data_IF_601097688980
#
_entry.id   IF_601097688980
#
_cell.length_a   1.000
_cell.length_b   1.000
_cell.length_c   1.000
_cell.angle_alpha   90.00
_cell.angle_beta   90.00
_cell.angle_gamma   90.00
#
_symmetry.space_group_name_H-M   'P 1'
#
loop_
_entity.id
_entity.type
_entity.pdbx_description
1 polymer ?
#
# COMPACT_ATOMS: atom_id res chain seq x y z
N UNK A 1 -66.60 25.09 -12.73
CA UNK A 1 -66.13 24.08 -13.18
C UNK A 1 -64.83 23.54 -13.32
N UNK A 2 -64.17 22.59 -12.70
CA UNK A 2 -62.96 22.19 -12.57
C UNK A 2 -62.30 21.55 -14.27
N UNK A 3 -61.41 21.73 -14.18
CA UNK A 3 -60.34 20.78 -15.10
C UNK A 3 -59.02 20.75 -14.05
N UNK A 4 -59.12 19.32 -13.65
CA UNK A 4 -57.58 18.69 -12.70
C UNK A 4 -56.05 19.13 -13.89
N UNK A 5 -55.49 19.41 -12.81
CA UNK A 5 -54.06 19.08 -13.12
C UNK A 5 -53.82 17.43 -12.21
N UNK A 6 -53.70 16.51 -12.93
CA UNK A 6 -52.81 15.35 -12.57
C UNK A 6 -51.14 15.33 -12.20
N UNK A 7 -50.72 15.12 -10.89
CA UNK A 7 -49.77 14.62 -10.40
C UNK A 7 -49.15 13.59 -10.64
N UNK A 8 -47.55 13.60 -11.33
CA UNK A 8 -46.77 12.81 -11.62
C UNK A 8 -46.01 12.98 -10.57
N UNK A 9 -45.58 12.78 -9.52
CA UNK A 9 -44.34 12.47 -9.16
C UNK A 9 -43.22 11.12 -9.41
N UNK A 10 -42.43 11.58 -10.06
CA UNK A 10 -41.12 10.28 -10.18
C UNK A 10 -40.17 10.95 -9.21
N UNK A 11 -40.40 10.13 -7.96
CA UNK A 11 -39.30 9.72 -6.63
C UNK A 11 -38.06 9.03 -7.35
N UNK A 12 -37.61 9.91 -8.06
CA UNK A 12 -36.16 8.72 -8.23
C UNK A 12 -35.53 9.03 -6.64
N UNK A 13 -35.19 8.22 -6.09
CA UNK A 13 -34.20 7.80 -4.74
C UNK A 13 -33.01 7.31 -5.09
N UNK A 14 -31.95 7.63 -5.83
CA UNK A 14 -30.92 6.68 -5.53
C UNK A 14 -30.43 6.57 -4.25
N UNK A 15 -30.16 4.94 -4.31
CA UNK A 15 -29.31 4.66 -3.34
C UNK A 15 -27.82 5.14 -2.68
N UNK A 16 -27.14 5.44 -2.10
CA UNK A 16 -25.82 5.10 -1.30
C UNK A 16 -24.99 5.65 -0.75
N UNK A 17 -25.69 5.57 0.70
CA UNK A 17 -24.20 6.22 1.71
C UNK A 17 -23.50 4.49 1.86
N UNK A 18 -22.88 4.41 1.09
CA UNK A 18 -21.68 4.41 1.17
C UNK A 18 -20.86 4.62 2.06
N UNK A 19 -20.64 4.54 3.39
CA UNK A 19 -19.62 4.83 4.51
C UNK A 19 -18.57 4.17 4.43
N UNK A 20 -18.04 4.77 3.07
CA UNK A 20 -16.10 4.61 3.26
C UNK A 20 -15.67 5.28 4.06
N UNK A 21 -15.56 5.13 5.43
CA UNK A 21 -14.26 5.90 6.15
C UNK A 21 -12.74 4.74 5.75
N UNK A 22 -12.17 5.82 4.61
CA UNK A 22 -10.90 5.59 4.74
C UNK A 22 -9.91 6.76 5.26
N UNK A 23 -9.78 6.34 6.63
CA UNK A 23 -8.67 6.61 7.10
C UNK A 23 -8.37 8.47 7.10
N UNK A 24 -8.61 9.00 8.62
CA UNK A 24 -8.40 10.56 8.60
C UNK A 24 -6.95 10.07 9.41
N UNK A 25 -6.03 10.45 8.49
CA UNK A 25 -4.88 10.60 9.04
C UNK A 25 -4.29 11.65 9.21
N UNK A 26 -4.24 12.11 10.93
CA UNK A 26 -3.76 13.27 11.48
C UNK A 26 -2.14 13.91 10.42
N UNK A 27 -2.16 15.13 9.86
CA UNK A 27 -0.69 15.31 9.58
C UNK A 27 0.27 15.93 10.29
N UNK A 28 0.80 15.09 11.53
CA UNK A 28 1.83 15.97 12.48
C UNK A 28 2.65 15.08 11.71
N UNK A 29 3.15 15.93 10.50
CA UNK A 29 4.58 15.82 10.15
C UNK A 29 5.90 16.40 10.94
N UNK A 30 6.65 16.08 11.91
CA UNK A 30 7.34 16.23 12.25
C UNK A 30 8.50 15.53 11.23
N UNK A 31 9.57 15.95 10.59
CA UNK A 31 10.71 15.63 9.90
C UNK A 31 11.38 15.31 11.31
N UNK A 32 11.39 13.89 11.84
CA UNK A 32 12.02 13.46 13.03
C UNK A 32 13.02 12.03 12.09
N UNK A 33 14.62 11.72 12.46
CA UNK A 33 15.05 11.25 12.48
C UNK A 33 14.84 9.45 11.75
N UNK A 34 14.95 9.49 10.05
CA UNK A 34 14.42 8.14 9.59
C UNK A 34 13.76 7.00 10.11
N UNK A 35 12.44 7.21 10.64
CA UNK A 35 12.32 6.27 12.13
C UNK A 35 12.19 4.92 11.27
N UNK A 36 12.49 3.49 11.59
CA UNK A 36 12.47 2.69 11.68
C UNK A 36 11.42 2.11 11.58
N UNK A 37 10.35 2.02 12.25
CA UNK A 37 8.90 2.25 12.14
C UNK A 37 8.09 3.40 12.92
N UNK A 38 6.78 3.31 12.08
CA UNK A 38 5.73 4.50 12.95
C UNK A 38 4.78 3.32 13.43
N UNK A 39 4.86 3.43 14.71
CA UNK A 39 3.41 2.78 15.24
C UNK A 39 1.56 2.65 14.57
N UNK A 40 1.26 1.91 14.54
CA UNK A 40 0.06 2.09 13.76
C UNK A 40 -1.43 2.14 14.50
N UNK A 41 -1.05 0.99 15.46
CA UNK A 41 -2.11 0.84 16.02
C UNK A 41 -2.43 1.40 17.44
N UNK A 42 -3.83 1.23 18.16
CA UNK A 42 -4.02 2.21 19.61
C UNK A 42 -3.42 1.32 20.75
N UNK A 43 -3.45 -0.37 20.69
CA UNK A 43 -3.31 -0.52 21.85
C UNK A 43 -1.64 -0.67 22.01
N UNK A 44 -1.27 -1.44 23.26
CA UNK A 44 0.29 -1.30 23.83
C UNK A 44 0.63 -2.46 22.82
N UNK A 45 1.83 -2.16 22.36
CA UNK A 45 2.31 -2.89 21.38
C UNK A 45 3.99 -3.68 21.99
N UNK A 46 4.44 -4.57 21.55
CA UNK A 46 6.19 -4.69 22.43
C UNK A 46 7.20 -3.64 21.50
N UNK A 47 8.09 -3.53 22.35
CA UNK A 47 9.63 -2.63 22.08
C UNK A 47 10.34 -2.87 20.42
N UNK A 48 10.26 -1.64 19.63
CA UNK A 48 10.40 -1.76 18.51
C UNK A 48 11.59 -2.97 18.17
N UNK A 49 12.61 -3.04 19.33
CA UNK A 49 13.95 -3.38 19.27
C UNK A 49 13.81 -5.30 19.53
N UNK A 50 12.33 -5.62 19.96
CA UNK A 50 11.85 -6.98 19.65
C UNK A 50 11.56 -7.66 18.23
N UNK A 51 11.55 -6.60 17.62
CA UNK A 51 11.60 -7.22 16.47
C UNK A 51 13.06 -7.06 15.56
N UNK A 52 14.15 -6.51 16.11
CA UNK A 52 15.36 -6.82 15.36
C UNK A 52 15.72 -7.76 14.67
N UNK A 53 15.33 -8.80 15.14
CA UNK A 53 15.38 -10.45 14.18
C UNK A 53 14.88 -10.54 13.10
N UNK A 54 13.62 -9.69 13.07
CA UNK A 54 12.67 -9.44 11.82
C UNK A 54 13.39 -9.33 10.61
N UNK A 55 13.15 -9.88 9.22
CA UNK A 55 14.12 -9.78 8.03
C UNK A 55 13.18 -7.89 7.52
N UNK A 56 12.28 -7.77 8.15
CA UNK A 56 11.59 -6.03 7.66
C UNK A 56 12.35 -5.34 8.26
N UNK A 57 12.62 -5.40 9.96
CA UNK A 57 13.94 -4.21 10.76
C UNK A 57 15.31 -4.46 10.18
N UNK A 58 15.33 -5.66 9.75
CA UNK A 58 16.78 -5.88 9.26
C UNK A 58 16.76 -5.42 8.12
N UNK A 59 15.89 -4.95 7.34
CA UNK A 59 16.13 -4.38 5.63
C UNK A 59 15.92 -3.42 5.74
N UNK A 60 15.08 -2.33 6.53
CA UNK A 60 14.55 -0.79 7.04
C UNK A 60 16.38 -0.29 7.48
N UNK A 61 16.80 -0.83 8.56
CA UNK A 61 17.58 -0.54 9.18
C UNK A 61 18.94 -0.87 8.02
N UNK A 62 19.33 -1.53 7.53
CA UNK A 62 19.72 -1.85 6.12
C UNK A 62 19.93 -0.37 5.03
N UNK A 63 18.73 -0.44 4.78
CA UNK A 63 18.83 0.77 4.10
C UNK A 63 18.62 1.98 4.43
N UNK A 64 18.66 2.55 5.82
CA UNK A 64 18.95 3.87 6.50
C UNK A 64 20.19 3.66 6.65
N UNK A 65 21.01 2.95 6.59
CA UNK A 65 22.57 2.66 6.63
C UNK A 65 22.96 2.88 5.33
N UNK A 66 22.09 3.07 3.88
CA UNK A 66 22.39 3.51 2.80
C UNK A 66 23.25 2.34 2.16
N UNK A 67 23.13 0.96 2.48
CA UNK A 67 23.38 0.22 1.84
C UNK A 67 22.46 -0.23 0.65
N UNK A 68 23.38 -1.08 -0.59
CA UNK A 68 22.33 -1.52 -1.41
C UNK A 68 21.72 -3.09 -1.00
N UNK A 69 20.48 -3.18 -1.40
CA UNK A 69 19.60 -4.23 -0.96
C UNK A 69 20.34 -5.48 -2.15
N UNK A 70 20.13 -6.37 -1.87
CA UNK A 70 20.44 -7.82 -2.45
C UNK A 70 19.17 -8.14 -3.41
N UNK A 71 19.31 -9.08 -4.44
CA UNK A 71 18.14 -9.80 -4.99
C UNK A 71 17.35 -10.31 -4.67
N UNK A 72 17.46 -11.28 -3.09
CA UNK A 72 16.58 -11.83 -2.19
C UNK A 72 15.52 -10.80 -1.51
N UNK A 73 16.59 -9.68 -0.97
CA UNK A 73 15.95 -8.87 -0.25
C UNK A 73 14.88 -7.69 -1.70
N UNK A 74 15.15 -7.54 -2.39
CA UNK A 74 13.97 -7.47 -3.16
C UNK A 74 13.02 -7.58 -3.46
N UNK A 75 13.58 -9.37 -4.13
CA UNK A 75 11.67 -10.13 -4.44
C UNK A 75 11.32 -10.58 -2.72
N UNK A 76 11.79 -10.53 -1.72
CA UNK A 76 11.03 -10.66 -0.75
C UNK A 76 10.33 -8.84 0.06
N UNK A 77 10.70 -8.29 -0.50
CA UNK A 77 10.12 -6.87 -0.15
C UNK A 77 9.04 -6.70 -0.95
N UNK A 78 9.17 -7.53 -2.19
CA UNK A 78 8.18 -7.06 -3.30
C UNK A 78 7.09 -8.27 -2.45
N UNK A 79 7.25 -9.27 -2.79
CA UNK A 79 6.45 -10.02 -1.92
C UNK A 79 5.87 -9.48 -0.92
N UNK A 80 6.29 -9.11 0.38
CA UNK A 80 5.70 -8.59 1.76
C UNK A 80 4.99 -7.03 1.59
N UNK A 81 5.44 -6.12 0.78
CA UNK A 81 4.55 -5.16 0.44
C UNK A 81 2.79 -5.22 -0.37
N UNK A 82 3.07 -6.56 -1.17
CA UNK A 82 2.07 -6.70 -2.24
C UNK A 82 0.81 -8.11 -1.07
N UNK A 83 1.25 -8.85 -0.43
CA UNK A 83 0.94 -9.78 0.23
C UNK A 83 -0.15 -9.33 1.51
N UNK A 84 -0.04 -7.76 1.86
CA UNK A 84 -0.17 -7.45 3.40
C UNK A 84 -1.45 -6.56 2.70
N UNK A 85 -2.52 -6.37 3.91
CA UNK A 85 -3.99 -5.93 3.22
C UNK A 85 -4.31 -4.28 3.91
N UNK A 86 -2.92 -3.97 4.29
CA UNK A 86 -3.15 -2.79 4.96
C UNK A 86 -2.25 -1.39 4.84
N UNK A 87 -1.40 -1.65 3.86
CA UNK A 87 -0.62 -0.52 3.40
C UNK A 87 0.06 -1.01 1.96
N UNK A 88 0.12 0.40 0.62
CA UNK A 88 0.73 -0.03 -0.77
C UNK A 88 1.86 -0.31 -0.34
N UNK A 89 2.12 0.97 0.45
CA UNK A 89 3.74 1.09 0.63
C UNK A 89 5.11 0.72 1.65
N UNK A 90 4.32 -0.34 2.54
CA UNK A 90 4.50 -0.46 3.49
C UNK A 90 4.69 -1.70 3.84
N UNK A 91 5.53 -2.43 5.01
CA UNK A 91 5.20 -3.87 5.44
C UNK A 91 4.13 -3.62 6.86
N UNK A 92 3.52 -4.24 7.62
CA UNK A 92 3.19 -4.14 8.60
C UNK A 92 3.90 -5.28 9.01
N UNK A 93 4.22 -5.14 10.45
CA UNK A 93 4.55 -6.18 11.50
C UNK A 93 4.36 -5.76 12.74
N UNK A 94 3.85 -6.46 13.84
CA UNK A 94 2.89 -6.77 15.28
C UNK A 94 2.43 -5.01 15.86
N UNK A 95 1.65 -4.74 14.91
CA UNK A 95 1.37 -2.84 14.95
C UNK A 95 2.47 -2.29 15.15
N UNK A 96 3.87 -2.49 13.93
CA UNK A 96 4.27 -1.28 13.44
C UNK A 96 4.21 -1.30 12.42
N UNK A 97 4.29 -0.17 11.52
CA UNK A 97 4.92 0.00 10.07
C UNK A 97 5.85 0.46 9.45
N UNK A 98 6.37 -0.33 8.33
CA UNK A 98 7.68 0.33 8.06
C UNK A 98 7.67 0.59 6.77
N UNK A 99 8.17 1.86 6.85
CA UNK A 99 8.06 2.11 5.68
C UNK A 99 9.08 2.46 4.51
N UNK A 100 8.53 2.24 3.17
CA UNK A 100 9.76 1.74 1.72
C UNK A 100 9.06 2.28 0.88
N UNK A 101 8.55 3.80 1.13
CA UNK A 101 8.13 4.48 -0.21
C UNK A 101 9.34 5.02 -1.09
N UNK A 102 10.48 5.36 -0.03
CA UNK A 102 11.50 5.55 -0.84
C UNK A 102 12.31 5.12 -1.75
N UNK A 103 12.32 3.18 -1.14
CA UNK A 103 12.73 2.49 -2.71
C UNK A 103 11.49 1.72 -3.53
N UNK A 104 10.37 2.00 -3.08
CA UNK A 104 9.12 1.33 -4.38
C UNK A 104 9.15 1.65 -4.72
N UNK A 105 8.73 1.47 -6.10
CA UNK A 105 8.28 2.32 -7.45
C UNK A 105 6.77 1.61 -7.61
N UNK A 106 6.44 2.46 -8.79
CA UNK A 106 4.68 1.94 -9.12
C UNK A 106 4.28 1.13 -10.33
N UNK A 107 3.75 0.55 -10.16
CA UNK A 107 3.71 -0.35 -11.51
C UNK A 107 2.70 -0.69 -11.91
N UNK A 108 1.89 -0.50 -13.14
CA UNK A 108 0.76 -1.02 -13.64
C UNK A 108 1.09 -2.51 -14.70
N UNK A 109 0.33 -3.61 -14.10
CA UNK A 109 0.52 -4.73 -14.63
C UNK A 109 -0.36 -4.97 -15.54
N UNK A 110 -0.45 -5.61 -17.04
CA UNK A 110 -1.57 -6.28 -17.56
C UNK A 110 -1.52 -7.62 -17.66
N UNK A 111 -2.66 -8.12 -17.07
CA UNK A 111 -2.54 -9.59 -16.80
C UNK A 111 -3.75 -10.09 -17.40
N UNK A 112 -3.61 -10.80 -18.28
CA UNK A 112 -5.19 -11.46 -18.99
C UNK A 112 -6.12 -10.45 -19.34
N UNK A 113 -5.81 -8.72 -19.72
CA UNK A 113 -6.43 -8.03 -20.31
C UNK A 113 -7.44 -7.41 -18.91
N UNK A 114 -6.43 -7.71 -17.76
CA UNK A 114 -7.04 -6.97 -16.35
C UNK A 114 -5.45 -6.25 -16.06
N UNK A 115 -6.01 -5.05 -15.58
CA UNK A 115 -4.78 -3.85 -15.16
C UNK A 115 -4.92 -3.76 -13.74
N UNK A 116 -4.08 -4.01 -13.09
CA UNK A 116 -3.86 -3.98 -11.49
C UNK A 116 -2.14 -3.18 -11.32
N UNK A 117 -2.50 -2.25 -10.00
CA UNK A 117 -1.49 -1.79 -9.87
C UNK A 117 -0.57 -2.46 -8.45
N UNK A 118 0.99 -2.56 -8.61
CA UNK A 118 1.50 -2.99 -7.58
C UNK A 118 2.59 -2.11 -7.23
N UNK A 119 3.72 -2.21 -6.18
CA UNK A 119 4.48 -1.86 -5.94
C UNK A 119 5.64 -2.84 -5.89
N UNK A 120 7.14 -2.31 -5.66
CA UNK A 120 8.04 -3.27 -5.87
C UNK A 120 8.94 -2.30 -6.12
N UNK A 121 10.13 -2.90 -5.75
CA UNK A 121 11.82 -1.62 -6.04
C UNK A 121 12.21 -1.82 -7.19
N UNK A 122 12.08 -3.40 -8.13
CA UNK A 122 11.95 -3.40 -9.08
C UNK A 122 11.35 -4.08 -10.14
N UNK A 123 11.33 -4.16 -11.41
CA UNK A 123 10.41 -4.78 -12.56
C UNK A 123 10.85 -6.39 -12.63
N UNK A 124 11.81 -6.51 -12.06
CA UNK A 124 12.21 -7.98 -12.40
C UNK A 124 12.10 -8.95 -10.27
N UNK A 125 11.90 -8.11 -9.77
CA UNK A 125 11.03 -8.53 -8.37
C UNK A 125 9.57 -8.75 -8.75
N UNK A 126 9.17 -8.02 -9.64
CA UNK A 126 7.57 -8.55 -9.66
C UNK A 126 7.35 -9.70 -10.62
N UNK A 127 8.25 -10.26 -11.53
CA UNK A 127 8.09 -11.26 -12.18
C UNK A 127 8.38 -12.65 -11.33
N UNK A 128 8.49 -12.74 -10.47
CA UNK A 128 8.57 -14.24 -9.88
C UNK A 128 7.06 -14.07 -8.57
N UNK A 129 6.77 -12.37 -8.18
CA UNK A 129 5.34 -12.65 -7.53
C UNK A 129 4.27 -12.91 -8.91
N UNK A 130 4.20 -12.64 -9.91
CA UNK A 130 2.74 -12.66 -10.73
C UNK A 130 3.28 -13.97 -11.47
N UNK A 131 2.65 -14.59 -11.03
CA UNK A 131 2.19 -16.04 -11.47
C UNK A 131 1.73 -15.53 -12.89
N UNK A 132 2.49 -16.26 -13.73
CA UNK A 132 1.73 -16.66 -15.37
C UNK A 132 1.79 -16.09 -16.44
N UNK A 133 1.34 -15.91 -17.23
CA UNK A 133 1.52 -14.94 -18.37
C UNK A 133 1.03 -13.64 -18.19
N UNK A 134 2.80 -12.67 -17.98
CA UNK A 134 2.34 -11.17 -18.28
C UNK A 134 2.33 -10.17 -20.05
N UNK A 135 1.29 -9.70 -20.18
CA UNK A 135 1.09 -9.62 -21.57
C UNK A 135 1.97 -7.72 -21.35
N UNK A 136 1.87 -6.66 -20.19
CA UNK A 136 2.48 -5.79 -20.18
C UNK A 136 2.71 -5.65 -18.93
N UNK A 137 4.16 -4.67 -18.69
CA UNK A 137 4.67 -3.75 -17.66
C UNK A 137 4.49 -2.68 -17.69
N UNK A 138 4.15 -1.57 -17.05
CA UNK A 138 4.62 -0.32 -17.17
C UNK A 138 4.84 0.21 -15.55
N UNK A 139 6.46 0.84 -15.90
CA UNK A 139 6.13 1.73 -14.65
C UNK A 139 5.83 3.29 -15.08
N UNK A 140 5.65 3.53 -13.24
CA UNK A 140 4.76 4.92 -13.13
C UNK A 140 6.03 6.03 -12.38
N UNK A 141 6.22 6.79 -13.40
CA UNK A 141 7.16 8.16 -12.71
C UNK A 141 6.46 8.33 -11.77
N UNK A 142 7.20 8.95 -10.31
CA UNK A 142 7.10 9.85 -9.01
C UNK A 142 7.00 11.00 -9.90
N UNK A 143 6.16 12.15 -9.99
CA UNK A 143 5.95 13.43 -9.99
C UNK A 143 6.65 14.00 -8.87
#
# INVERSE_FOLDING_TARGET
MNKQKVNMTSSMKEKGYSSSSHYRISSEFEQSEQALATKFVHWNVPPLESLCDSSVYLLRAKLNRGERMSREDKDWLCEAVNNNTYFRSAVPLQGWRFDFIDVLKKYLVNQYGQWAEYYAPDRTSLRPYLCGRISQIVEIPKY
#
